data_IF_655361768666
#
_entry.id   IF_655361768666
#
_cell.length_a   1.000
_cell.length_b   1.000
_cell.length_c   1.000
_cell.angle_alpha   90.00
_cell.angle_beta   90.00
_cell.angle_gamma   90.00
#
_symmetry.space_group_name_H-M   'P 1'
#
loop_
_entity.id
_entity.type
_entity.pdbx_description
1 polymer ?
#
# COMPACT_ATOMS: atom_id res chain seq x y z
N UNK A 1 24.92 -10.82 39.80
CA UNK A 1 25.01 -9.76 39.31
C UNK A 1 23.89 -8.86 38.40
N UNK A 2 23.00 -8.74 39.31
CA UNK A 2 21.59 -8.53 38.72
C UNK A 2 21.38 -7.00 38.01
N UNK A 3 20.81 -6.75 37.30
CA UNK A 3 20.81 -5.44 36.80
C UNK A 3 19.21 -4.74 36.65
N UNK A 4 18.86 -3.68 37.51
CA UNK A 4 17.62 -3.81 37.97
C UNK A 4 16.20 -3.62 37.03
N UNK A 5 15.11 -4.14 36.66
CA UNK A 5 14.11 -3.67 36.00
C UNK A 5 13.48 -2.06 36.96
N UNK A 6 13.44 -1.13 36.00
CA UNK A 6 12.82 -0.22 36.50
C UNK A 6 11.22 -0.46 35.90
N UNK A 7 10.39 -0.54 36.82
CA UNK A 7 8.65 -0.10 37.10
C UNK A 7 9.03 1.06 37.99
N UNK A 8 7.49 1.71 37.14
CA UNK A 8 6.89 2.61 38.14
C UNK A 8 7.38 3.95 38.15
N UNK A 9 7.09 5.40 37.40
CA UNK A 9 5.94 5.77 38.35
C UNK A 9 5.32 7.17 37.03
N UNK A 10 4.01 6.88 37.30
CA UNK A 10 2.82 8.13 36.95
C UNK A 10 2.98 8.76 35.76
N UNK A 11 2.44 8.29 34.70
CA UNK A 11 0.90 9.66 34.45
C UNK A 11 -0.33 8.54 34.48
N UNK A 12 -0.76 8.25 35.37
CA UNK A 12 -2.39 7.91 35.74
C UNK A 12 -3.23 9.49 35.44
N UNK A 13 -3.02 9.69 34.27
CA UNK A 13 -4.39 10.49 33.49
C UNK A 13 -5.24 10.25 34.49
N UNK A 14 -5.86 10.36 35.76
CA UNK A 14 -7.33 10.13 36.09
C UNK A 14 -8.44 9.73 35.75
N UNK A 15 -8.87 8.40 36.60
CA UNK A 15 -10.25 8.22 36.27
C UNK A 15 -10.97 8.66 37.19
N UNK A 16 -11.42 9.75 36.08
CA UNK A 16 -12.75 10.78 36.47
C UNK A 16 -14.03 10.08 36.00
N UNK A 17 -14.16 9.18 36.67
CA UNK A 17 -15.38 8.46 36.70
C UNK A 17 -16.48 9.83 37.36
N UNK A 18 -17.03 10.69 36.25
CA UNK A 18 -17.73 11.36 36.17
C UNK A 18 -18.90 11.29 35.31
N UNK A 19 -20.20 10.66 35.36
CA UNK A 19 -21.47 9.96 34.91
C UNK A 19 -22.17 10.83 33.63
N UNK A 20 -22.47 10.20 33.18
CA UNK A 20 -23.76 10.58 31.93
C UNK A 20 -23.20 11.70 31.05
N UNK A 21 -22.50 11.12 30.01
CA UNK A 21 -22.67 11.43 28.31
C UNK A 21 -23.07 10.60 27.74
N UNK A 22 -24.57 10.43 26.96
CA UNK A 22 -25.08 9.77 25.79
C UNK A 22 -24.35 9.66 24.90
N UNK A 23 -23.23 8.57 24.82
CA UNK A 23 -21.68 8.52 23.46
C UNK A 23 -21.83 7.12 23.45
N UNK A 24 -22.29 6.22 23.12
CA UNK A 24 -21.43 4.69 22.75
C UNK A 24 -20.28 5.42 21.51
N UNK A 25 -19.60 5.93 22.08
CA UNK A 25 -18.42 5.70 20.97
C UNK A 25 -17.78 4.44 20.39
N UNK A 26 -18.60 4.12 19.61
CA UNK A 26 -18.48 3.13 18.42
C UNK A 26 -17.02 4.12 18.09
N UNK A 27 -15.90 3.27 18.73
CA UNK A 27 -14.40 2.99 18.32
C UNK A 27 -14.57 2.48 16.70
N UNK A 28 -15.09 3.11 16.20
CA UNK A 28 -14.78 2.69 14.41
C UNK A 28 -13.33 2.60 14.20
N UNK A 29 -12.71 1.34 14.18
CA UNK A 29 -11.22 1.24 14.02
C UNK A 29 -11.51 1.82 12.52
N UNK A 30 -10.33 2.86 12.24
CA UNK A 30 -10.81 3.48 10.80
C UNK A 30 -10.34 2.45 10.12
N UNK A 31 -10.79 2.00 8.67
CA UNK A 31 -10.63 0.78 7.70
C UNK A 31 -9.37 1.11 7.10
N UNK A 32 -8.36 0.37 7.35
CA UNK A 32 -7.09 0.36 6.91
C UNK A 32 -7.19 0.98 5.31
N UNK A 33 -8.21 1.11 4.59
CA UNK A 33 -8.28 1.29 2.92
C UNK A 33 -8.65 3.06 2.79
N UNK A 34 -8.86 3.30 4.18
CA UNK A 34 -9.49 4.58 4.19
C UNK A 34 -8.42 5.98 4.01
N UNK A 35 -7.42 5.15 4.52
CA UNK A 35 -6.16 6.09 5.27
C UNK A 35 -5.58 6.67 3.83
N UNK A 36 -5.13 8.47 3.63
CA UNK A 36 -4.85 8.81 2.70
C UNK A 36 -3.22 8.34 2.42
N UNK A 37 -2.46 7.80 3.33
CA UNK A 37 -1.46 6.81 2.62
C UNK A 37 -1.81 5.32 1.83
N UNK A 38 -3.09 5.01 2.03
CA UNK A 38 -3.50 3.65 1.04
C UNK A 38 -3.87 3.76 0.36
N UNK A 39 -4.32 5.02 0.34
CA UNK A 39 -5.41 5.65 -1.19
C UNK A 39 -4.40 6.20 -2.15
N UNK A 40 -3.17 6.89 -2.02
CA UNK A 40 -2.24 6.72 -2.53
C UNK A 40 -1.26 5.48 -2.86
N UNK A 41 -1.10 4.76 -1.92
CA UNK A 41 -0.28 3.59 -2.67
C UNK A 41 -0.71 3.13 -3.54
N UNK A 42 -2.58 2.78 -3.33
CA UNK A 42 -3.57 2.34 -4.28
C UNK A 42 -3.21 3.23 -5.90
N UNK A 43 -3.57 4.66 -5.36
CA UNK A 43 -2.96 4.92 -6.94
C UNK A 43 -1.69 4.81 -7.96
N UNK A 44 -0.66 4.87 -6.73
CA UNK A 44 0.55 4.52 -7.45
C UNK A 44 1.17 2.75 -7.92
N UNK A 45 0.31 2.09 -7.18
CA UNK A 45 0.13 0.96 -7.96
C UNK A 45 -0.65 0.64 -9.36
N UNK A 46 -1.97 1.35 -9.70
CA UNK A 46 -2.86 1.37 -10.55
C UNK A 46 -1.99 2.27 -11.98
N UNK A 47 -1.13 3.38 -11.83
CA UNK A 47 0.06 3.70 -12.43
C UNK A 47 0.62 2.98 -13.21
N UNK A 48 1.32 1.79 -12.07
CA UNK A 48 2.30 1.53 -12.18
C UNK A 48 1.90 0.05 -13.43
N UNK A 49 0.77 -0.47 -13.21
CA UNK A 49 -0.33 -1.34 -13.84
C UNK A 49 -0.10 -0.85 -15.60
N UNK A 50 -0.65 0.47 -15.03
CA UNK A 50 -0.72 0.69 -16.82
C UNK A 50 0.72 1.04 -17.79
N UNK A 51 1.18 1.44 -16.82
CA UNK A 51 2.65 1.15 -17.14
C UNK A 51 3.75 -0.15 -17.86
N UNK A 52 2.96 -1.21 -17.15
CA UNK A 52 3.36 -2.68 -17.48
C UNK A 52 3.36 -2.77 -18.67
N UNK A 53 1.47 -2.76 -18.74
CA UNK A 53 0.87 -2.68 -19.91
C UNK A 53 1.39 -1.78 -21.41
N UNK A 54 1.93 -0.77 -20.91
CA UNK A 54 2.56 -0.54 -22.12
C UNK A 54 3.98 -1.02 -22.66
N UNK A 55 4.35 -1.19 -21.77
CA UNK A 55 5.70 -2.50 -21.72
C UNK A 55 5.68 -3.20 -22.20
N UNK A 56 4.49 -4.19 -21.84
CA UNK A 56 4.02 -5.58 -22.26
C UNK A 56 3.85 -5.42 -23.86
N UNK A 57 3.07 -4.13 -24.14
CA UNK A 57 2.96 -3.67 -25.74
C UNK A 57 4.04 -4.08 -26.56
N UNK A 58 4.74 -3.06 -25.85
CA UNK A 58 6.38 -2.48 -27.07
C UNK A 58 7.21 -3.15 -27.08
N UNK A 59 7.12 -4.58 -25.91
CA UNK A 59 7.54 -5.84 -26.22
C UNK A 59 7.12 -6.81 -27.36
N UNK A 60 6.22 -6.40 -27.64
CA UNK A 60 5.21 -7.52 -28.43
C UNK A 60 5.59 -6.64 -29.79
N UNK A 61 5.38 -5.94 -29.80
CA UNK A 61 5.88 -5.37 -31.08
C UNK A 61 7.21 -5.06 -31.67
N UNK A 62 8.40 -5.22 -30.81
CA UNK A 62 9.62 -5.43 -31.24
C UNK A 62 9.72 -6.64 -31.49
N UNK A 63 8.78 -8.00 -31.33
CA UNK A 63 9.12 -9.60 -31.30
C UNK A 63 8.51 -9.59 -32.76
N UNK A 64 7.36 -8.87 -33.16
CA UNK A 64 6.73 -8.77 -34.42
C UNK A 64 7.31 -8.40 -35.41
N UNK A 65 8.05 -7.14 -35.10
CA UNK A 65 9.14 -6.51 -36.02
C UNK A 65 10.72 -7.85 -36.47
N UNK A 66 10.72 -8.17 -35.37
CA UNK A 66 11.92 -9.20 -35.33
C UNK A 66 11.25 -10.22 -36.43
N UNK A 67 9.98 -10.61 -36.17
CA UNK A 67 9.68 -12.13 -36.72
C UNK A 67 9.66 -11.38 -38.48
N UNK A 68 9.30 -10.39 -38.72
CA UNK A 68 9.22 -9.78 -39.95
C UNK A 68 10.10 -9.91 -40.64
N UNK A 69 11.14 -9.70 -40.13
CA UNK A 69 12.71 -9.56 -40.72
C UNK A 69 13.36 -10.97 -41.07
N UNK A 70 12.76 -11.37 -39.46
CA UNK A 70 13.77 -13.18 -40.50
C UNK A 70 12.80 -13.72 -41.25
N UNK A 71 11.76 -13.51 -41.39
CA UNK A 71 11.05 -14.10 -42.80
C UNK A 71 11.27 -13.49 -43.90
N UNK A 72 11.79 -12.28 -43.73
CA UNK A 72 12.50 -11.60 -45.03
C UNK A 72 13.74 -12.16 -45.16
N UNK A 73 14.82 -12.30 -44.42
CA UNK A 73 15.96 -13.12 -44.60
C UNK A 73 16.09 -14.47 -44.60
N UNK A 74 14.75 -15.52 -44.14
CA UNK A 74 15.06 -16.96 -44.92
C UNK A 74 14.70 -16.81 -46.53
N UNK A 75 13.75 -15.96 -47.14
CA UNK A 75 13.54 -15.64 -48.33
C UNK A 75 14.17 -15.43 -49.65
N UNK A 76 15.71 -15.20 -49.12
CA UNK A 76 16.79 -14.66 -49.86
C UNK A 76 17.79 -16.19 -49.39
#
# INVERSE_FOLDING_TARGET
GEIPQRQEEQEEEDVVENGTTTGVRDVVDPDPFTSESTQILIGEIMGRNVALENIKKNINDVIQKNKNIIDILGRV
#
